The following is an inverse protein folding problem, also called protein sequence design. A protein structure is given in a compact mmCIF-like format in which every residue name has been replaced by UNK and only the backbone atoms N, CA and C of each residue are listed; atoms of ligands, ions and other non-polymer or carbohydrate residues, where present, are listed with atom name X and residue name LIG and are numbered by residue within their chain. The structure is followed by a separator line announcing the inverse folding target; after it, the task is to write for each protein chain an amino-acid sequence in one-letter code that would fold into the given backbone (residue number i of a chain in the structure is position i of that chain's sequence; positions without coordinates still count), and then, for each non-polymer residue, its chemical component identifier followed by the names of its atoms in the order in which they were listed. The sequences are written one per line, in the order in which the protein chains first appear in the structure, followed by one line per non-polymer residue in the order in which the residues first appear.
data_IF_778342801703
#
_entry.id   IF_778342801703
#
_cell.length_a   1.000
_cell.length_b   1.000
_cell.length_c   1.000
_cell.angle_alpha   90.00
_cell.angle_beta   90.00
_cell.angle_gamma   90.00
#
_symmetry.space_group_name_H-M   'P 1'
#
loop_
_entity.id
_entity.type
_entity.pdbx_description
1 polymer ?
#
# COMPACT_ATOMS: atom_id res chain seq x y z
N UNK A 1 4.50 15.59 4.95
CA UNK A 1 3.38 16.12 4.11
C UNK A 1 2.89 14.48 3.72
N UNK A 2 2.07 14.63 4.00
CA UNK A 2 1.69 12.79 4.23
C UNK A 2 0.56 12.84 3.03
N UNK A 3 0.86 11.75 2.43
CA UNK A 3 0.53 11.03 0.95
C UNK A 3 -0.31 9.51 1.39
N UNK A 4 -1.67 9.63 1.11
CA UNK A 4 -2.21 8.29 0.91
C UNK A 4 -3.04 7.70 -0.45
N UNK A 5 -2.26 6.43 -1.25
CA UNK A 5 -2.66 5.97 -2.27
C UNK A 5 -3.38 4.51 -2.41
N UNK A 6 -4.29 4.92 -2.93
CA UNK A 6 -5.25 3.55 -3.31
C UNK A 6 -4.79 3.32 -5.05
N UNK A 7 -4.89 1.83 -5.24
CA UNK A 7 -4.85 0.89 -6.50
C UNK A 7 -5.92 1.41 -7.22
N UNK A 8 -6.23 2.57 -7.65
CA UNK A 8 -7.36 2.35 -8.76
C UNK A 8 -7.44 3.42 -9.89
N UNK A 9 -7.97 3.53 -10.54
CA UNK A 9 -7.95 4.70 -11.65
C UNK A 9 -9.41 5.89 -11.43
N UNK A 10 -9.13 6.48 -12.16
CA UNK A 10 -10.35 7.91 -12.19
C UNK A 10 -11.74 7.43 -11.83
N UNK A 11 -12.18 5.67 -12.09
CA UNK A 11 -13.87 5.58 -12.51
C UNK A 11 -13.91 4.22 -11.14
N UNK A 12 -12.89 3.56 -10.55
CA UNK A 12 -12.68 3.03 -9.83
C UNK A 12 -13.13 1.48 -10.14
N UNK A 13 -12.33 1.44 -11.48
CA UNK A 13 -12.50 -0.03 -12.33
C UNK A 13 -11.53 -1.03 -11.69
N UNK A 14 -12.26 -1.99 -12.10
CA UNK A 14 -11.38 -3.09 -10.95
C UNK A 14 -10.14 -3.68 -11.96
N UNK A 15 -9.80 -3.42 -13.65
CA UNK A 15 -8.70 -3.50 -14.17
C UNK A 15 -8.26 -1.55 -13.81
N UNK A 16 -7.05 -1.54 -13.84
CA UNK A 16 -6.15 0.02 -13.56
C UNK A 16 -5.26 -0.06 -15.05
N UNK A 17 -5.73 0.90 -15.68
CA UNK A 17 -4.86 0.98 -17.17
C UNK A 17 -3.33 1.24 -16.43
N UNK A 18 -2.11 0.82 -17.04
CA UNK A 18 -0.83 0.73 -16.38
C UNK A 18 -0.50 2.51 -15.98
N UNK A 19 -0.88 3.12 -16.60
CA UNK A 19 -0.81 4.74 -16.43
C UNK A 19 -1.81 5.41 -14.94
N UNK A 20 -2.15 4.32 -14.82
CA UNK A 20 -3.26 4.74 -13.20
C UNK A 20 -2.79 3.69 -12.03
N UNK A 21 -1.83 3.18 -12.40
CA UNK A 21 -1.30 2.29 -11.02
C UNK A 21 -0.33 2.97 -10.56
N UNK A 22 -0.74 3.70 -9.97
CA UNK A 22 0.73 4.95 -9.11
C UNK A 22 1.10 3.79 -7.64
N UNK A 23 0.02 2.85 -7.38
CA UNK A 23 0.48 2.17 -6.50
C UNK A 23 1.86 0.96 -6.75
N UNK A 24 1.66 0.41 -7.88
CA UNK A 24 3.11 -0.20 -8.58
C UNK A 24 3.78 0.62 -8.45
N UNK A 25 3.85 2.23 -9.04
CA UNK A 25 5.09 2.85 -9.36
C UNK A 25 5.67 3.13 -8.51
N UNK A 26 5.29 3.47 -7.24
CA UNK A 26 5.68 3.69 -5.86
C UNK A 26 6.56 2.89 -5.24
N UNK A 27 5.83 1.25 -5.02
CA UNK A 27 6.04 0.20 -4.45
C UNK A 27 6.23 -0.71 -4.73
N UNK A 28 6.37 -0.81 -6.06
CA UNK A 28 6.89 -2.41 -6.79
C UNK A 28 5.65 -3.11 -6.75
N UNK A 29 4.87 -2.92 -6.28
CA UNK A 29 3.36 -3.75 -5.38
C UNK A 29 2.15 -3.77 -6.59
N UNK A 30 2.12 -5.36 -7.23
CA UNK A 30 1.44 -5.15 -8.55
C UNK A 30 -0.28 -6.05 -7.96
N UNK A 31 -0.48 -6.22 -7.03
CA UNK A 31 -1.63 -7.03 -6.03
C UNK A 31 -2.80 -6.32 -6.52
N UNK A 32 -4.42 -7.00 -6.75
CA UNK A 32 -5.44 -6.05 -7.68
C UNK A 32 -5.85 -5.18 -6.62
N UNK A 33 -5.91 -5.14 -5.22
CA UNK A 33 -6.16 -4.45 -4.16
C UNK A 33 -4.83 -4.10 -3.11
N UNK A 34 -4.97 -2.92 -2.66
CA UNK A 34 -3.97 -2.21 -2.03
C UNK A 34 -3.82 -0.84 -1.75
N UNK A 35 -3.32 -0.19 -0.57
CA UNK A 35 -3.41 0.97 0.14
C UNK A 35 -1.62 1.23 0.38
N UNK A 36 -1.07 2.42 -0.03
CA UNK A 36 0.06 3.07 0.34
C UNK A 36 -0.47 3.99 1.02
N UNK A 37 0.75 3.85 2.18
CA UNK A 37 0.83 5.14 3.24
C UNK A 37 1.86 5.76 3.16
N UNK A 38 2.20 7.09 2.72
CA UNK A 38 3.66 7.76 3.03
C UNK A 38 3.62 8.91 3.45
N UNK A 39 4.36 8.51 4.36
CA UNK A 39 4.73 9.33 5.76
C UNK A 39 6.59 10.04 5.80
N UNK A 40 6.85 11.30 5.95
CA UNK A 40 7.98 12.09 5.97
C UNK A 40 9.38 10.98 6.04
N UNK A 41 9.54 10.02 6.91
CA UNK A 41 10.60 8.97 7.13
C UNK A 41 10.18 7.68 7.06
N UNK A 42 8.91 7.58 6.61
CA UNK A 42 8.53 5.94 6.38
C UNK A 42 7.38 5.46 5.51
N UNK A 43 7.17 4.29 4.96
CA UNK A 43 6.50 3.87 4.16
C UNK A 43 5.67 2.75 4.24
N UNK A 44 4.08 2.53 4.26
CA UNK A 44 3.61 1.83 5.00
C UNK A 44 2.64 0.68 3.50
N UNK A 45 2.62 -0.35 3.24
CA UNK A 45 1.36 -0.71 2.69
C UNK A 45 0.39 -1.69 2.85
N UNK A 46 -0.92 -1.49 2.85
CA UNK A 46 -1.49 -2.38 3.15
C UNK A 46 -2.28 -2.89 1.83
N UNK A 47 -2.70 -4.40 2.14
CA UNK A 47 -3.51 -4.95 1.47
C UNK A 47 -4.29 -6.55 2.16
N UNK A 48 -4.89 -7.19 1.47
CA UNK A 48 -5.58 -8.39 2.69
C UNK A 48 -4.59 -9.72 2.74
N UNK A 49 -4.68 -10.39 2.98
CA UNK A 49 -4.62 -11.43 3.57
C UNK A 49 -3.67 -12.43 2.59
N UNK A 50 -4.17 -12.21 1.03
CA UNK A 50 -3.93 -12.80 0.31
C UNK A 50 -2.85 -12.70 -0.50
N UNK A 51 -2.43 -11.09 -0.54
CA UNK A 51 -1.55 -10.61 -1.16
C UNK A 51 -0.18 -10.56 0.00
N UNK A 52 -0.33 -10.92 1.26
CA UNK A 52 0.73 -10.50 2.36
C UNK A 52 2.08 -10.93 1.52
N UNK A 53 2.17 -12.00 1.12
CA UNK A 53 3.53 -12.77 0.73
C UNK A 53 4.14 -12.41 -0.74
N UNK A 54 2.85 -11.37 -1.59
CA UNK A 54 3.42 -10.80 -2.75
C UNK A 54 3.63 -9.16 -2.50
N UNK A 55 3.14 -8.91 -1.86
CA UNK A 55 3.98 -7.92 -0.82
C UNK A 55 5.21 -7.59 -0.70
N UNK A 56 5.70 -8.34 0.40
CA UNK A 56 6.99 -8.70 0.91
C UNK A 56 8.04 -9.19 -0.09
N UNK A 57 7.13 -9.75 -1.51
CA UNK A 57 8.07 -10.28 -2.62
C UNK A 57 8.59 -9.22 -3.58
N UNK A 58 7.84 -8.04 -4.09
CA UNK A 58 7.83 -7.30 -4.43
C UNK A 58 7.75 -6.09 -4.32
N UNK A 59 7.94 -5.54 -2.78
CA UNK A 59 8.69 -4.23 -2.09
C UNK A 59 9.67 -4.40 -1.48
N UNK A 60 10.65 -3.58 -1.69
CA UNK A 60 11.84 -3.33 -0.67
C UNK A 60 11.16 -3.56 0.72
N UNK A 61 11.88 -4.69 1.93
CA UNK A 61 12.00 -4.67 3.07
C UNK A 61 12.15 -3.50 4.15
N UNK A 62 13.18 -3.00 3.63
CA UNK A 62 14.00 -1.67 4.13
C UNK A 62 13.48 -0.29 3.99
N UNK A 63 12.32 -0.60 2.93
CA UNK A 63 11.44 1.28 2.89
C UNK A 63 9.98 0.85 3.03
N UNK A 64 9.45 -0.90 2.96
CA UNK A 64 8.02 -0.59 3.04
C UNK A 64 7.75 -1.93 3.91
N UNK A 65 6.90 -1.06 5.07
CA UNK A 65 6.38 -1.69 6.40
C UNK A 65 5.09 -2.43 5.56
N UNK A 66 4.96 -3.99 5.38
CA UNK A 66 3.60 -4.69 5.19
C UNK A 66 2.49 -4.97 6.16
N UNK A 67 1.57 -4.48 6.12
CA UNK A 67 -0.12 -4.79 7.02
C UNK A 67 -0.83 -5.68 6.49
N UNK A 68 -1.43 -6.56 6.62
CA UNK A 68 -2.88 -6.88 6.87
C UNK A 68 -3.94 -6.11 7.11
N UNK A 69 -5.06 -5.56 6.10
CA UNK A 69 -5.94 -4.94 6.65
C UNK A 69 -7.00 -5.38 7.36
N UNK A 70 -7.21 -6.97 7.22
CA UNK A 70 -8.30 -7.41 8.22
C UNK A 70 -7.84 -7.65 10.20
N UNK A 71 -6.43 -7.63 10.27
CA UNK A 71 -5.48 -7.58 11.56
C UNK A 71 -4.99 -6.46 11.88
N UNK A 72 -4.93 -5.77 10.90
CA UNK A 72 -4.21 -3.67 11.57
C UNK A 72 -5.17 -2.96 10.64
N UNK A 73 -5.61 -1.98 11.57
CA UNK A 73 -6.37 -1.00 11.75
C UNK A 73 -5.75 0.22 10.82
N UNK A 74 -5.77 0.57 9.90
CA UNK A 74 -4.93 1.61 9.59
C UNK A 74 -4.74 2.88 10.22
N UNK A 75 -5.68 3.34 10.99
CA UNK A 75 -5.46 4.25 12.43
C UNK A 75 -4.77 3.98 13.18
N UNK A 76 -5.08 2.44 13.47
CA UNK A 76 -4.03 1.67 14.93
C UNK A 76 -2.53 2.02 14.14
N UNK A 77 -1.93 1.56 13.16
CA UNK A 77 -0.97 1.61 12.25
C UNK A 77 -0.43 3.25 12.10
N UNK A 78 -1.35 4.45 11.94
CA UNK A 78 -1.02 5.50 11.58
C UNK A 78 -0.40 6.01 12.77
N UNK A 79 -0.98 5.53 13.87
CA UNK A 79 -1.08 6.21 15.72
C UNK A 79 0.39 5.70 15.94
N UNK A 80 0.52 4.52 15.71
CA UNK A 80 2.00 3.87 15.61
C UNK A 80 3.28 4.50 15.04
N UNK A 81 2.80 5.22 13.80
CA UNK A 81 4.05 5.80 12.69
C UNK A 81 3.77 7.15 13.18
N UNK A 82 3.02 7.63 14.30
CA UNK A 82 3.13 8.80 14.45
C UNK A 82 3.48 9.46 15.84
N UNK A 83 3.59 8.54 17.15
CA UNK A 83 4.43 8.80 18.23
C UNK A 83 5.40 8.63 18.19
#
# INVERSE_FOLDING_TARGET
MDYLSKRTDLFQGEEVRPCDERLAYISGFTGSAGYALILSDIAALFSDQRYILQMNKQTDSDEWQCYDIANHGIEEVISDLLV
#
